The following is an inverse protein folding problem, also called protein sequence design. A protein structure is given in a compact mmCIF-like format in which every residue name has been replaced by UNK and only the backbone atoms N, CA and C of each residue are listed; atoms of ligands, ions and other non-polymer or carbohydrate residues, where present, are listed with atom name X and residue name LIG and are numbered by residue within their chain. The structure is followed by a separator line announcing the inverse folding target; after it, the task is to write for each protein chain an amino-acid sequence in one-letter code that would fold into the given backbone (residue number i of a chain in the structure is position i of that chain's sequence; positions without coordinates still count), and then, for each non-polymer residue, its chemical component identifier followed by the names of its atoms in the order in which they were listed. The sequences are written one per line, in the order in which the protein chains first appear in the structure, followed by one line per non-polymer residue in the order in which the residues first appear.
data_IF_874084854909
#
_entry.id   IF_874084854909
#
_cell.length_a   1.000
_cell.length_b   1.000
_cell.length_c   1.000
_cell.angle_alpha   90.00
_cell.angle_beta   90.00
_cell.angle_gamma   90.00
#
_symmetry.space_group_name_H-M   'P 1'
#
loop_
_entity.id
_entity.type
_entity.pdbx_description
1 polymer ?
#
# COMPACT_ATOMS: atom_id res chain seq x y z
N UNK A 1 -8.69 23.12 3.43
CA UNK A 1 -9.19 23.99 4.61
C UNK A 1 -8.56 24.54 5.86
N UNK A 2 -7.80 23.79 6.47
CA UNK A 2 -6.92 24.17 7.26
C UNK A 2 -7.34 24.50 8.21
N UNK A 3 -8.50 24.71 8.77
CA UNK A 3 -8.91 25.04 10.31
C UNK A 3 -9.65 23.77 11.01
N UNK A 4 -8.95 23.54 12.30
CA UNK A 4 -9.77 22.62 13.45
C UNK A 4 -10.97 22.59 13.31
N UNK A 5 -11.87 21.12 13.01
CA UNK A 5 -13.28 20.84 13.61
C UNK A 5 -13.33 21.30 15.42
N UNK A 6 -14.48 22.18 15.11
CA UNK A 6 -15.73 22.80 16.39
C UNK A 6 -16.77 22.17 16.95
N UNK A 7 -16.60 21.34 17.83
CA UNK A 7 -17.61 20.67 18.02
C UNK A 7 -19.03 21.64 18.75
N UNK A 8 -20.23 21.51 17.94
CA UNK A 8 -21.15 21.90 18.17
C UNK A 8 -21.38 22.96 17.16
N UNK A 9 -20.18 23.36 15.76
CA UNK A 9 -20.27 24.61 14.81
C UNK A 9 -21.27 23.99 14.04
N UNK A 10 -22.74 23.96 13.99
CA UNK A 10 -23.16 23.63 12.79
C UNK A 10 -23.75 24.62 11.70
N UNK A 11 -22.45 25.06 10.98
CA UNK A 11 -22.88 26.46 9.87
C UNK A 11 -23.19 27.38 10.27
N UNK A 12 -23.54 28.14 11.03
CA UNK A 12 -24.26 29.09 11.34
C UNK A 12 -23.65 30.03 11.90
N UNK A 13 -22.19 30.07 12.15
CA UNK A 13 -20.99 31.55 12.22
C UNK A 13 -19.85 31.21 11.55
N UNK A 14 -19.40 31.79 10.64
CA UNK A 14 -17.66 32.32 10.50
C UNK A 14 -17.79 32.84 11.51
N UNK A 15 -16.47 32.61 12.00
CA UNK A 15 -15.40 32.91 13.24
C UNK A 15 -14.42 34.01 12.18
N UNK A 16 -14.95 35.05 12.20
CA UNK A 16 -14.24 36.19 11.16
C UNK A 16 -12.29 36.55 11.53
N UNK A 17 -11.99 36.19 13.04
CA UNK A 17 -10.78 36.51 13.44
C UNK A 17 -10.25 34.73 13.56
N UNK A 18 -10.96 33.78 13.10
CA UNK A 18 -9.91 32.08 13.21
C UNK A 18 -8.74 32.18 12.10
N UNK A 19 -7.78 31.88 12.62
CA UNK A 19 -6.85 31.72 11.78
C UNK A 19 -6.67 30.13 11.16
N UNK A 20 -6.22 30.32 10.23
CA UNK A 20 -5.54 28.58 9.59
C UNK A 20 -4.78 27.67 11.15
N UNK A 21 -5.25 26.77 11.22
CA UNK A 21 -3.95 25.85 11.73
C UNK A 21 -2.92 25.38 11.35
N UNK A 22 -1.92 25.86 10.71
CA UNK A 22 -0.50 25.78 9.99
C UNK A 22 -0.01 24.42 10.49
N UNK A 23 -0.09 24.10 11.64
CA UNK A 23 0.28 22.50 11.51
C UNK A 23 -0.85 21.55 10.74
N UNK A 24 -1.77 21.58 10.76
CA UNK A 24 -2.76 20.55 10.02
C UNK A 24 -2.60 20.71 8.79
N UNK A 25 -2.15 22.04 7.84
CA UNK A 25 -1.92 22.25 6.34
C UNK A 25 -0.95 21.65 6.05
N UNK A 26 0.12 21.47 7.21
CA UNK A 26 1.77 21.18 7.08
C UNK A 26 1.23 19.59 6.80
N UNK A 27 0.59 19.32 7.96
CA UNK A 27 0.34 17.68 7.74
C UNK A 27 -0.49 16.98 6.91
N UNK A 28 -1.57 18.27 6.07
CA UNK A 28 -2.09 18.00 4.66
C UNK A 28 -1.35 17.44 3.92
N UNK A 29 -0.33 18.73 3.80
CA UNK A 29 0.05 18.65 2.59
C UNK A 29 1.63 17.92 2.03
N UNK A 30 1.77 17.24 3.68
CA UNK A 30 2.97 16.14 3.32
C UNK A 30 2.25 15.01 3.66
N UNK A 31 0.95 14.81 3.81
CA UNK A 31 0.37 12.70 4.22
C UNK A 31 -0.78 12.75 3.18
N UNK A 32 -1.35 13.90 2.75
CA UNK A 32 -2.58 13.71 1.83
C UNK A 32 -2.57 14.22 0.31
N UNK A 33 -2.07 15.54 0.29
CA UNK A 33 -2.34 15.72 -0.98
C UNK A 33 -0.80 15.23 -2.02
N UNK A 34 0.21 14.57 -1.33
CA UNK A 34 0.55 13.61 -2.38
C UNK A 34 -0.25 12.46 -3.28
N UNK A 35 -1.02 11.57 -2.08
CA UNK A 35 -2.04 10.41 -2.27
C UNK A 35 -3.04 11.36 -3.79
N UNK A 36 -3.65 12.62 -3.51
CA UNK A 36 -4.48 13.42 -4.30
C UNK A 36 -3.73 13.49 -5.74
N UNK A 37 -2.55 13.56 -5.95
CA UNK A 37 -1.60 13.42 -7.02
C UNK A 37 -1.63 12.76 -7.84
N UNK A 38 -1.61 11.30 -7.19
CA UNK A 38 -1.17 9.67 -7.44
C UNK A 38 -3.13 8.94 -7.57
N UNK A 39 -4.42 10.21 -7.12
CA UNK A 39 -5.55 9.72 -7.13
C UNK A 39 -5.99 8.66 -8.24
N UNK A 40 -5.49 8.81 -9.17
CA UNK A 40 -5.09 8.10 -10.83
C UNK A 40 -5.60 6.51 -10.40
N UNK A 41 -4.41 6.09 -9.42
CA UNK A 41 -3.62 4.54 -9.22
C UNK A 41 -5.34 4.31 -8.41
N UNK A 42 -6.35 5.03 -8.01
CA UNK A 42 -6.64 4.75 -7.48
C UNK A 42 -8.65 4.18 -7.28
N UNK A 43 -8.63 5.13 -9.01
CA UNK A 43 -9.98 5.62 -9.37
C UNK A 43 -10.70 3.98 -10.12
N UNK A 44 -10.11 3.93 -10.37
CA UNK A 44 -10.03 2.09 -11.12
C UNK A 44 -10.22 1.02 -10.20
N UNK A 45 -11.21 -0.06 -10.65
CA UNK A 45 -11.31 -1.44 -10.13
C UNK A 45 -10.43 -2.97 -11.22
N UNK A 46 -9.74 -2.05 -12.10
CA UNK A 46 -9.41 -3.85 -13.09
C UNK A 46 -8.52 -3.89 -12.31
N UNK A 47 -7.54 -3.49 -11.69
CA UNK A 47 -6.56 -4.10 -10.76
C UNK A 47 -6.36 -3.89 -9.24
N UNK A 48 -7.70 -3.66 -8.80
CA UNK A 48 -8.07 -3.76 -8.13
C UNK A 48 -8.21 -5.36 -6.76
N UNK A 49 -7.21 -5.68 -5.91
CA UNK A 49 -7.51 -6.91 -5.44
C UNK A 49 -7.46 -6.70 -3.76
N UNK A 50 -8.24 -7.35 -2.98
CA UNK A 50 -7.94 -7.09 -1.57
C UNK A 50 -7.10 -8.94 -1.09
N UNK A 51 -6.51 -8.46 0.31
CA UNK A 51 -5.62 -9.41 0.67
C UNK A 51 -5.75 -9.81 1.96
N UNK A 52 -5.81 -10.82 2.27
CA UNK A 52 -6.13 -11.48 3.76
C UNK A 52 -4.79 -11.27 4.59
N UNK A 53 -4.69 -11.11 5.47
CA UNK A 53 -3.32 -10.76 6.30
C UNK A 53 -3.05 -11.74 7.30
N UNK A 54 -1.91 -12.94 7.11
CA UNK A 54 -1.92 -14.01 7.91
C UNK A 54 -0.60 -13.28 9.13
N UNK A 55 -1.38 -13.49 10.12
CA UNK A 55 -0.87 -13.36 11.87
C UNK A 55 0.21 -14.41 11.88
N UNK A 56 1.38 -13.96 13.02
CA UNK A 56 1.85 -15.10 13.31
C UNK A 56 1.47 -16.45 13.73
N UNK A 57 0.06 -16.77 13.96
CA UNK A 57 -0.29 -17.93 14.82
C UNK A 57 -1.29 -18.39 13.42
N UNK A 58 -0.89 -17.89 11.96
CA UNK A 58 -1.63 -18.75 11.14
C UNK A 58 -3.26 -17.96 10.71
N UNK A 59 -3.74 -17.21 11.86
CA UNK A 59 -4.95 -17.03 11.41
C UNK A 59 -5.04 -15.21 10.43
N UNK A 60 -5.81 -15.07 10.33
CA UNK A 60 -6.67 -14.24 9.63
C UNK A 60 -6.13 -13.02 10.36
N UNK A 61 -5.80 -11.57 10.22
CA UNK A 61 -5.61 -10.48 10.88
C UNK A 61 -6.65 -9.09 10.73
N UNK A 62 -8.26 -9.45 10.98
CA UNK A 62 -8.89 -8.55 10.91
C UNK A 62 -8.95 -7.18 10.92
N UNK A 63 -8.02 -6.58 11.44
CA UNK A 63 -7.62 -5.37 11.75
C UNK A 63 -7.36 -4.13 10.63
N UNK A 64 -6.54 -5.56 9.84
CA UNK A 64 -5.46 -4.86 8.29
C UNK A 64 -6.25 -4.81 7.62
N UNK A 65 -6.39 -3.74 6.58
CA UNK A 65 -6.54 -3.95 5.51
C UNK A 65 -5.35 -3.60 4.38
N UNK A 66 -5.41 -4.61 3.30
CA UNK A 66 -4.30 -4.75 2.60
C UNK A 66 -4.84 -5.05 0.81
N UNK A 67 -4.65 -3.95 0.09
CA UNK A 67 -5.32 -4.17 -0.98
C UNK A 67 -3.30 -3.74 -2.62
N UNK A 68 -4.08 -4.04 -3.24
CA UNK A 68 -3.35 -3.83 -4.35
C UNK A 68 -3.97 -2.81 -5.56
N UNK A 69 -4.04 -1.78 -6.07
CA UNK A 69 -4.73 -1.03 -7.24
C UNK A 69 -3.50 -0.40 -8.32
N UNK A 70 -3.94 -0.22 -9.10
CA UNK A 70 -3.09 0.56 -10.02
C UNK A 70 -4.02 0.90 -11.25
N UNK A 71 -2.99 1.74 -12.22
CA UNK A 71 -3.35 2.28 -13.40
C UNK A 71 -2.46 1.41 -14.58
N UNK A 72 -2.76 1.38 -15.70
CA UNK A 72 -2.06 0.81 -17.24
C UNK A 72 -1.17 -0.37 -16.27
N UNK A 73 -0.20 -0.19 -16.47
CA UNK A 73 1.32 -0.93 -16.16
C UNK A 73 1.66 -0.79 -14.53
N UNK A 74 1.35 0.90 -13.78
CA UNK A 74 1.43 0.88 -12.55
C UNK A 74 0.76 0.57 -11.32
N UNK A 75 1.48 0.23 -10.36
CA UNK A 75 0.65 -0.81 -9.07
C UNK A 75 0.92 0.07 -7.72
N UNK A 76 -0.03 -0.09 -6.88
CA UNK A 76 0.27 0.27 -5.99
C UNK A 76 0.15 -0.46 -4.79
N UNK A 77 0.43 -0.84 -3.70
CA UNK A 77 0.06 -1.95 -2.53
C UNK A 77 0.04 -0.36 -1.24
N UNK A 78 -1.14 -0.64 -0.62
CA UNK A 78 -2.07 -0.18 0.50
C UNK A 78 -1.83 -1.10 1.90
N UNK A 79 -1.72 -0.66 2.70
CA UNK A 79 -1.89 -1.58 3.79
C UNK A 79 -2.06 -0.16 5.45
N UNK A 80 -2.98 -0.75 5.86
CA UNK A 80 -3.57 0.12 6.58
C UNK A 80 -4.26 -0.89 8.17
N UNK A 81 -3.37 -0.55 9.11
CA UNK A 81 -4.48 -1.02 10.35
C UNK A 81 -5.08 0.17 11.15
N UNK A 82 -6.29 -0.68 11.47
CA UNK A 82 -7.54 -0.26 11.74
C UNK A 82 -7.96 -0.33 12.96
N UNK A 83 -6.73 -0.66 14.14
CA UNK A 83 -6.75 -1.10 15.72
C UNK A 83 -5.67 0.17 16.27
N UNK A 84 -5.83 -0.28 17.16
CA UNK A 84 -4.73 0.58 18.46
C UNK A 84 -3.72 0.19 18.43
N UNK A 85 -3.82 -1.24 18.14
CA UNK A 85 -2.12 -2.35 19.02
C UNK A 85 -1.56 -2.34 17.54
N UNK A 86 -0.40 -2.39 17.83
CA UNK A 86 0.74 -3.01 16.94
C UNK A 86 -0.11 -4.40 16.31
N UNK A 87 0.28 -4.22 15.12
CA UNK A 87 0.11 -5.84 14.16
C UNK A 87 1.34 -5.94 13.29
N UNK A 88 1.61 -7.26 13.07
CA UNK A 88 2.17 -8.03 12.47
C UNK A 88 1.82 -9.02 11.74
N UNK A 89 2.10 -9.26 10.14
CA UNK A 89 1.58 -10.10 9.57
C UNK A 89 2.25 -10.55 8.19
N UNK A 90 1.78 -11.61 7.43
CA UNK A 90 2.27 -11.53 6.04
C UNK A 90 1.06 -11.72 5.07
N UNK A 91 0.95 -10.91 3.77
CA UNK A 91 0.27 -11.11 2.32
C UNK A 91 0.84 -11.99 1.55
N UNK A 92 0.01 -12.46 0.95
CA UNK A 92 0.56 -13.41 -0.08
C UNK A 92 -0.64 -13.37 -1.44
N UNK A 93 -1.88 -13.83 -0.90
CA UNK A 93 -2.96 -14.43 -1.99
C UNK A 93 -3.93 -13.65 -1.88
N UNK A 94 -4.58 -13.21 -2.76
CA UNK A 94 -5.54 -12.29 -2.86
C UNK A 94 -7.22 -12.61 -2.33
N UNK A 95 -8.01 -11.96 -1.57
CA UNK A 95 -9.25 -12.71 -1.56
C UNK A 95 -10.00 -13.14 -3.01
N UNK A 96 -10.60 -14.22 -2.52
CA UNK A 96 -11.16 -15.20 -3.98
C UNK A 96 -12.07 -13.68 -4.51
N UNK A 97 -12.22 -13.23 -5.90
CA UNK A 97 -13.14 -12.06 -6.01
C UNK A 97 -13.57 -12.89 -7.38
N UNK A 98 -15.25 -12.61 -7.53
CA UNK A 98 -15.61 -12.87 -9.09
C UNK A 98 -15.59 -11.79 -9.81
N UNK A 99 -15.14 -12.79 -11.23
CA UNK A 99 -14.76 -11.90 -12.58
C UNK A 99 -15.51 -12.78 -13.21
N UNK A 100 -15.92 -12.12 -14.14
CA UNK A 100 -17.09 -12.36 -15.22
C UNK A 100 -16.14 -12.43 -16.47
N UNK A 101 -16.44 -13.63 -17.33
CA UNK A 101 -16.07 -14.08 -18.19
C UNK A 101 -17.53 -14.10 -19.21
N UNK A 102 -17.24 -13.68 -20.31
CA UNK A 102 -18.73 -13.59 -20.79
C UNK A 102 -20.15 -13.44 -20.46
N UNK A 103 -20.66 -14.88 -20.00
CA UNK A 103 -22.05 -15.00 -19.17
C UNK A 103 -21.49 -15.75 -17.81
N UNK A 104 -20.36 -16.13 -17.85
CA UNK A 104 -20.15 -17.34 -16.88
C UNK A 104 -19.18 -16.09 -15.99
N UNK A 105 -19.72 -16.75 -14.48
CA UNK A 105 -18.70 -16.14 -13.41
C UNK A 105 -17.68 -17.13 -12.82
N UNK A 106 -16.50 -16.38 -12.65
CA UNK A 106 -15.18 -17.56 -12.04
C UNK A 106 -14.89 -16.67 -10.50
N UNK A 107 -14.22 -17.45 -9.79
CA UNK A 107 -13.67 -17.11 -8.53
C UNK A 107 -12.30 -17.05 -8.99
N UNK A 108 -11.39 -16.33 -8.75
CA UNK A 108 -9.99 -15.93 -9.48
C UNK A 108 -9.23 -15.56 -7.51
N UNK A 109 -8.38 -16.15 -7.63
CA UNK A 109 -7.29 -15.53 -6.44
C UNK A 109 -6.25 -15.12 -7.42
N UNK A 110 -5.35 -14.02 -6.94
CA UNK A 110 -4.28 -13.77 -7.33
C UNK A 110 -2.71 -13.23 -6.81
N UNK A 111 -1.71 -14.03 -7.09
CA UNK A 111 -0.74 -13.53 -5.84
C UNK A 111 -0.14 -12.28 -6.06
N UNK A 112 0.30 -11.76 -4.69
CA UNK A 112 0.87 -10.08 -4.80
C UNK A 112 1.62 -9.88 -5.48
N UNK A 113 2.82 -11.02 -5.92
CA UNK A 113 3.75 -11.00 -6.63
C UNK A 113 2.98 -11.00 -8.38
N UNK A 114 2.08 -11.56 -9.12
CA UNK A 114 1.48 -11.60 -9.71
C UNK A 114 0.88 -10.40 -9.87
N UNK A 115 0.16 -9.71 -9.14
CA UNK A 115 -0.52 -8.44 -9.38
C UNK A 115 0.59 -6.98 -9.38
N UNK A 116 1.81 -7.10 -8.98
CA UNK A 116 2.71 -6.11 -8.54
C UNK A 116 3.26 -6.23 -10.34
N UNK A 117 3.14 -7.32 -11.19
CA UNK A 117 3.95 -8.17 -12.15
C UNK A 117 5.11 -8.23 -12.15
N UNK A 118 5.37 -8.83 -10.89
CA UNK A 118 6.63 -9.21 -10.59
C UNK A 118 6.81 -10.65 -11.46
N UNK A 119 8.36 -11.13 -12.12
CA UNK A 119 8.59 -12.33 -12.21
C UNK A 119 9.07 -12.86 -11.61
N UNK A 120 9.37 -14.53 -11.57
CA UNK A 120 9.52 -15.25 -10.58
C UNK A 120 10.84 -15.43 -11.48
N UNK A 121 11.68 -14.97 -10.70
CA UNK A 121 13.96 -14.89 -11.05
C UNK A 121 14.60 -14.76 -9.98
N UNK A 122 15.61 -15.32 -9.59
CA UNK A 122 16.67 -15.13 -9.17
C UNK A 122 17.31 -13.85 -8.94
N UNK A 123 17.56 -13.57 -9.96
CA UNK A 123 18.23 -12.11 -10.22
C UNK A 123 17.32 -10.94 -10.68
N UNK A 124 16.18 -11.10 -10.43
CA UNK A 124 15.09 -9.81 -10.46
C UNK A 124 14.88 -9.34 -9.19
N UNK A 125 14.59 -8.01 -8.83
CA UNK A 125 14.43 -7.60 -7.94
C UNK A 125 13.28 -6.62 -8.26
N UNK A 126 12.14 -6.90 -6.79
CA UNK A 126 10.90 -5.45 -7.15
C UNK A 126 12.14 -4.37 -5.86
N UNK A 127 11.30 -3.20 -6.70
CA UNK A 127 12.14 -1.65 -6.25
C UNK A 127 10.69 -0.94 -5.75
N UNK A 128 10.45 -0.89 -4.80
CA UNK A 128 9.00 0.37 -4.49
C UNK A 128 9.41 1.39 -3.31
N UNK A 129 8.91 2.33 -3.28
CA UNK A 129 8.84 3.24 -2.33
C UNK A 129 7.83 3.48 -1.61
N UNK A 130 8.05 3.78 -0.10
CA UNK A 130 6.82 3.81 1.04
C UNK A 130 6.94 5.71 1.02
N UNK A 131 5.37 5.20 1.48
CA UNK A 131 4.88 6.67 1.51
C UNK A 131 3.65 6.17 2.74
N UNK A 132 3.74 7.59 4.16
CA UNK A 132 4.74 8.93 3.60
C UNK A 132 6.01 8.84 4.37
N UNK A 133 6.98 7.84 4.36
CA UNK A 133 8.58 7.55 5.10
C UNK A 133 9.56 8.14 4.05
N UNK A 134 8.85 7.95 3.04
CA UNK A 134 9.42 8.18 1.76
C UNK A 134 10.79 7.34 1.82
N UNK A 135 10.83 6.09 1.68
CA UNK A 135 11.77 4.79 2.38
C UNK A 135 12.11 4.21 0.84
N UNK A 136 13.36 3.29 0.02
CA UNK A 136 13.26 2.59 -1.17
C UNK A 136 13.12 1.29 -0.37
N UNK A 137 12.26 0.17 -0.66
CA UNK A 137 12.67 -0.78 -0.46
C UNK A 137 13.13 -1.56 -1.64
N UNK A 138 13.91 -2.55 -1.47
CA UNK A 138 14.56 -3.25 -2.89
C UNK A 138 14.41 -4.75 -1.93
N UNK A 139 13.48 -5.56 -2.91
CA UNK A 139 13.30 -7.56 -2.19
C UNK A 139 13.95 -8.08 -3.53
N UNK A 140 13.83 -8.79 -3.66
CA UNK A 140 14.01 -10.03 -4.30
C UNK A 140 12.61 -10.43 -5.00
N UNK A 141 12.43 -10.56 -6.08
CA UNK A 141 10.97 -10.60 -6.64
C UNK A 141 10.58 -12.10 -6.11
N UNK A 142 11.60 -12.81 -6.15
CA UNK A 142 11.15 -14.76 -5.55
C UNK A 142 10.44 -14.55 -4.05
N UNK A 143 10.93 -13.43 -3.45
CA UNK A 143 10.76 -13.37 -1.83
C UNK A 143 9.07 -12.93 -2.03
N UNK A 144 8.69 -11.84 -2.94
CA UNK A 144 7.34 -11.60 -3.02
C UNK A 144 6.59 -12.51 -3.47
N UNK A 145 6.83 -13.71 -4.37
CA UNK A 145 5.89 -15.18 -4.90
C UNK A 145 5.59 -15.87 -3.48
N UNK A 146 6.24 -15.85 -2.16
CA UNK A 146 6.59 -16.48 -0.47
C UNK A 146 5.25 -15.47 0.16
N UNK A 147 5.27 -14.18 -0.10
CA UNK A 147 4.53 -13.18 0.51
C UNK A 147 5.83 -12.03 1.09
N UNK A 148 4.37 -11.30 1.30
CA UNK A 148 5.59 -9.88 1.97
C UNK A 148 4.88 -9.33 3.18
N UNK A 149 5.87 -9.71 4.77
CA UNK A 149 5.67 -9.47 5.52
C UNK A 149 6.03 -7.97 5.94
N UNK A 150 4.79 -7.56 7.12
CA UNK A 150 5.00 -6.20 7.35
C UNK A 150 4.60 -6.35 8.32
N UNK A 151 4.72 -5.07 9.26
CA UNK A 151 4.45 -4.60 10.69
C UNK A 151 3.79 -2.93 10.23
N UNK A 152 3.17 -2.92 11.13
CA UNK A 152 2.06 -1.89 11.40
C UNK A 152 2.01 -0.76 12.41
N UNK A 153 2.02 0.17 13.43
CA UNK A 153 1.80 0.61 14.51
C UNK A 153 0.32 0.75 14.79
N UNK A 154 -0.21 0.96 15.67
CA UNK A 154 -1.79 1.40 15.75
C UNK A 154 -2.51 2.83 14.86
N UNK A 155 -3.07 2.20 14.48
CA UNK A 155 -3.76 3.43 12.95
C UNK A 155 -2.39 3.65 11.75
N UNK A 156 -1.35 2.86 11.68
CA UNK A 156 -0.79 3.35 10.66
C UNK A 156 -1.03 3.04 9.24
N UNK A 157 -0.78 3.66 8.35
CA UNK A 157 -1.09 3.33 6.98
C UNK A 157 0.04 3.68 5.99
N UNK A 158 0.63 2.23 5.13
CA UNK A 158 1.47 2.48 4.22
C UNK A 158 0.83 2.41 2.49
N UNK A 159 1.38 3.08 2.02
CA UNK A 159 1.06 3.08 0.79
C UNK A 159 2.67 3.00 -0.05
N UNK A 160 3.05 2.08 -1.00
CA UNK A 160 3.68 1.51 -1.19
C UNK A 160 3.46 1.61 -3.10
N UNK A 161 4.21 2.67 -3.59
CA UNK A 161 4.14 2.98 -4.70
C UNK A 161 5.43 2.79 -5.95
N UNK A 162 5.25 3.39 -7.25
CA UNK A 162 6.60 3.29 -7.91
C UNK A 162 7.63 2.10 -7.83
N UNK A 163 6.25 0.93 -8.01
CA UNK A 163 6.42 -0.06 -7.94
C UNK A 163 7.19 -0.54 -9.36
N UNK A 164 8.36 -1.35 -9.42
CA UNK A 164 8.71 -1.59 -10.76
C UNK A 164 10.15 -2.99 -10.47
N UNK A 165 10.24 -4.12 -11.37
CA UNK A 165 11.37 -4.90 -10.93
C UNK A 165 12.31 -4.86 -12.05
N UNK A 166 13.37 -4.75 -11.50
CA UNK A 166 14.83 -5.06 -11.96
C UNK A 166 15.35 -5.97 -12.10
N UNK A 167 16.14 -5.99 -13.36
CA UNK A 167 17.00 -7.68 -13.26
C UNK A 167 18.75 -7.03 -12.53
N UNK A 168 19.13 -7.64 -11.93
CA UNK A 168 20.53 -7.39 -11.43
C UNK A 168 21.24 -8.06 -12.72
N UNK A 169 21.84 -7.33 -13.74
CA UNK A 169 22.54 -8.16 -14.31
C UNK A 169 24.55 -8.37 -13.89
N UNK A 170 24.62 -7.49 -12.93
CA UNK A 170 26.10 -6.95 -13.14
C UNK A 170 26.20 -7.21 -11.34
N UNK A 171 25.35 -7.63 -10.58
CA UNK A 171 25.26 -8.29 -8.96
C UNK A 171 25.29 -6.29 -8.18
N UNK A 172 25.07 -5.38 -8.72
CA UNK A 172 24.83 -4.05 -7.71
C UNK A 172 24.01 -4.05 -7.00
N UNK A 173 22.73 -4.50 -7.69
CA UNK A 173 21.78 -4.56 -6.42
C UNK A 173 21.59 -5.37 -5.39
N UNK A 174 22.15 -6.28 -6.01
CA UNK A 174 22.20 -7.77 -4.86
C UNK A 174 23.30 -7.41 -4.17
N UNK A 175 24.54 -6.45 -3.81
CA UNK A 175 25.17 -5.87 -3.17
C UNK A 175 24.37 -5.15 -1.87
N UNK A 176 23.64 -4.30 -2.65
CA UNK A 176 23.00 -3.27 -2.23
C UNK A 176 21.79 -3.74 -0.99
N UNK A 177 21.38 -5.04 -1.38
CA UNK A 177 20.20 -5.76 -0.51
C UNK A 177 20.90 -6.53 0.30
N UNK A 178 22.38 -6.83 0.34
CA UNK A 178 22.90 -7.78 1.29
C UNK A 178 23.67 -6.79 2.06
N UNK A 179 23.64 -5.21 2.30
CA UNK A 179 24.03 -4.28 2.90
C UNK A 179 23.05 -3.35 3.79
N UNK A 180 22.02 -3.37 2.52
CA UNK A 180 20.71 -2.40 3.55
C UNK A 180 19.20 -2.98 3.52
N UNK A 181 19.43 -4.11 2.92
CA UNK A 181 18.18 -5.17 2.51
C UNK A 181 17.68 -6.20 4.02
N UNK A 182 17.13 -5.15 4.65
CA UNK A 182 16.37 -5.78 6.16
C UNK A 182 15.30 -5.50 6.09
#
# INVERSE_FOLDING_TARGET
EGYKEKYGMEYQRAYYDEKPNQWLINEHERRIFPLFRKRYLFANVDNFNLYDCINKNGGIEESVFAFVNGSGNERTLVLVNNRYERCEGTINNSSPKLKKYGEEKKQEVVSLATNLNLSYGSTNFCIMESFPENLTYIIPSINMFEGFSFSLNGYESKVFWDIREVEDTDGYITRLYEEYGN
#
